data_IF_480857448998
#
_entry.id   IF_480857448998
#
_cell.length_a   1.000
_cell.length_b   1.000
_cell.length_c   1.000
_cell.angle_alpha   90.00
_cell.angle_beta   90.00
_cell.angle_gamma   90.00
#
_symmetry.space_group_name_H-M   'P 1'
#
loop_
_entity.id
_entity.type
_entity.pdbx_description
1 polymer ?
#
# COMPACT_ATOMS: atom_id res chain seq x y z
N UNK A 1 -30.52 -3.44 -15.31
CA UNK A 1 -30.51 -2.02 -16.45
C UNK A 1 -29.78 -2.58 -17.57
N UNK A 2 -29.64 -2.53 -18.85
CA UNK A 2 -29.18 -2.86 -20.24
C UNK A 2 -28.34 -1.67 -20.19
N UNK A 3 -27.22 -1.80 -20.95
CA UNK A 3 -25.96 -0.80 -21.47
C UNK A 3 -27.03 0.46 -22.53
N UNK A 4 -28.14 0.18 -23.16
CA UNK A 4 -28.25 0.48 -24.13
C UNK A 4 -29.57 1.92 -23.42
N UNK A 5 -30.51 0.81 -22.22
CA UNK A 5 -30.99 1.90 -21.10
C UNK A 5 -30.12 2.90 -20.53
N UNK A 6 -28.48 2.77 -20.18
CA UNK A 6 -28.14 3.57 -19.86
C UNK A 6 -27.95 4.92 -20.36
N UNK A 7 -27.30 4.64 -21.90
CA UNK A 7 -27.28 5.81 -22.96
C UNK A 7 -28.59 6.23 -22.82
N UNK A 8 -29.64 6.07 -23.04
CA UNK A 8 -30.69 7.23 -23.04
C UNK A 8 -30.46 7.71 -21.51
N UNK A 9 -30.22 7.64 -20.30
CA UNK A 9 -30.63 7.74 -19.45
C UNK A 9 -29.76 9.18 -19.28
N UNK A 10 -28.45 9.10 -19.67
CA UNK A 10 -27.24 10.11 -19.38
C UNK A 10 -26.87 10.39 -21.10
N UNK A 11 -27.99 10.82 -22.05
CA UNK A 11 -27.55 11.71 -23.16
C UNK A 11 -26.32 12.39 -23.21
N UNK A 12 -25.76 13.14 -22.31
CA UNK A 12 -24.78 14.24 -22.02
C UNK A 12 -23.34 13.71 -21.98
N UNK A 13 -23.54 12.26 -21.87
CA UNK A 13 -22.14 11.33 -21.44
C UNK A 13 -21.50 10.75 -22.72
N UNK A 14 -20.02 10.83 -23.02
CA UNK A 14 -19.92 10.57 -24.06
C UNK A 14 -19.45 8.93 -24.11
N UNK A 15 -20.04 8.05 -24.50
CA UNK A 15 -20.36 6.78 -25.28
C UNK A 15 -19.56 6.12 -26.03
N UNK A 16 -19.16 7.29 -27.24
CA UNK A 16 -17.64 7.17 -28.05
C UNK A 16 -16.86 7.38 -27.84
N UNK A 17 -16.30 7.99 -26.27
CA UNK A 17 -14.99 7.91 -26.19
C UNK A 17 -13.90 6.41 -26.00
N UNK A 18 -13.36 6.65 -27.35
CA UNK A 18 -12.21 6.09 -27.70
C UNK A 18 -10.98 5.98 -27.02
N UNK A 19 -10.76 5.97 -25.61
CA UNK A 19 -9.87 5.68 -24.68
C UNK A 19 -8.70 4.52 -25.35
N UNK A 20 -7.17 5.45 -25.87
CA UNK A 20 -6.12 4.10 -26.59
C UNK A 20 -5.52 3.37 -25.18
N UNK A 21 -5.06 2.02 -25.63
CA UNK A 21 -4.64 1.03 -24.34
C UNK A 21 -3.69 1.80 -23.01
N UNK A 22 -2.99 2.81 -24.20
CA UNK A 22 -1.96 3.47 -22.87
C UNK A 22 -2.73 4.27 -22.15
N UNK A 23 -3.04 4.70 -22.63
CA UNK A 23 -4.34 5.97 -21.62
C UNK A 23 -5.05 5.01 -20.84
N UNK A 24 -6.38 3.90 -21.03
CA UNK A 24 -6.30 3.11 -20.08
C UNK A 24 -5.71 2.63 -19.31
N UNK A 25 -4.58 2.16 -19.50
CA UNK A 25 -4.04 1.68 -18.44
C UNK A 25 -3.38 2.77 -17.30
N UNK A 26 -3.12 4.08 -17.73
CA UNK A 26 -2.68 5.36 -17.52
C UNK A 26 -3.77 5.59 -16.10
N UNK A 27 -5.08 5.65 -16.53
CA UNK A 27 -6.38 6.31 -16.06
C UNK A 27 -6.97 4.68 -15.07
N UNK A 28 -6.47 3.76 -15.36
CA UNK A 28 -6.97 2.33 -14.83
C UNK A 28 -7.60 2.54 -13.06
N UNK A 29 -6.05 2.92 -12.64
CA UNK A 29 -5.87 3.49 -10.87
C UNK A 29 -6.93 4.29 -10.54
N UNK A 30 -7.56 5.26 -11.45
CA UNK A 30 -8.32 6.59 -11.02
C UNK A 30 -9.47 5.59 -11.71
N UNK A 31 -9.98 5.09 -12.26
CA UNK A 31 -11.25 4.45 -12.45
C UNK A 31 -11.52 3.48 -11.55
N UNK A 32 -10.72 2.55 -11.20
CA UNK A 32 -11.16 1.71 -10.28
C UNK A 32 -11.27 2.09 -8.74
N UNK A 33 -10.51 3.41 -8.18
CA UNK A 33 -10.75 4.01 -7.09
C UNK A 33 -11.79 5.11 -7.14
N UNK A 34 -12.38 5.71 -7.92
CA UNK A 34 -13.56 6.00 -8.26
C UNK A 34 -14.66 4.50 -8.25
N UNK A 35 -14.36 3.73 -8.74
CA UNK A 35 -15.25 2.75 -9.12
C UNK A 35 -15.77 2.10 -7.41
N UNK A 36 -14.59 1.77 -6.92
CA UNK A 36 -14.65 1.84 -5.37
C UNK A 36 -15.35 2.14 -4.38
N UNK A 37 -15.44 3.57 -4.24
CA UNK A 37 -16.14 4.40 -3.85
C UNK A 37 -17.57 4.86 -4.21
N UNK A 38 -17.88 4.56 -5.60
CA UNK A 38 -19.17 4.78 -6.21
C UNK A 38 -20.00 3.47 -6.73
N UNK A 39 -18.99 3.40 -7.40
CA UNK A 39 -20.14 1.61 -7.61
C UNK A 39 -20.90 0.92 -6.90
N UNK A 40 -20.62 0.82 -5.93
CA UNK A 40 -21.92 0.09 -5.10
C UNK A 40 -23.10 0.77 -4.87
N UNK A 41 -22.75 2.05 -4.47
CA UNK A 41 -23.72 3.13 -4.59
C UNK A 41 -24.54 3.27 -6.08
N UNK A 42 -23.99 3.07 -6.76
CA UNK A 42 -24.76 3.06 -8.56
C UNK A 42 -24.90 2.07 -8.63
N UNK A 43 -24.93 0.98 -8.70
CA UNK A 43 -25.16 -0.36 -8.86
C UNK A 43 -26.29 -0.56 -8.06
N UNK A 44 -26.26 -0.08 -6.80
CA UNK A 44 -28.00 -0.29 -6.11
C UNK A 44 -28.81 0.61 -6.29
N UNK A 45 -28.70 1.59 -6.55
CA UNK A 45 -29.86 2.62 -7.76
C UNK A 45 -30.07 1.84 -8.82
N UNK A 46 -29.29 1.14 -9.75
CA UNK A 46 -29.40 0.73 -10.87
C UNK A 46 -29.83 -0.87 -11.33
N UNK A 47 -30.26 -1.20 -9.69
CA UNK A 47 -30.51 -2.63 -9.53
C UNK A 47 -29.49 -3.97 -10.47
N UNK A 48 -28.08 -3.27 -9.68
CA UNK A 48 -27.37 -4.09 -10.88
C UNK A 48 -26.51 -4.74 -10.40
N UNK A 49 -25.75 -6.00 -10.01
CA UNK A 49 -24.70 -6.67 -9.68
C UNK A 49 -24.04 -6.19 -9.13
N UNK A 50 -23.04 -5.24 -8.21
CA UNK A 50 -21.83 -5.10 -7.88
C UNK A 50 -21.02 -5.82 -8.23
N UNK A 51 -19.73 -5.39 -9.65
CA UNK A 51 -18.71 -6.33 -9.35
C UNK A 51 -17.41 -5.18 -9.35
N UNK A 52 -16.50 -5.95 -8.84
CA UNK A 52 -15.24 -4.89 -9.35
C UNK A 52 -14.31 -5.97 -9.95
N UNK A 53 -13.29 -5.67 -11.20
CA UNK A 53 -12.42 -6.26 -11.82
C UNK A 53 -11.99 -7.69 -11.15
N UNK A 54 -12.80 -8.33 -12.23
CA UNK A 54 -12.81 -10.33 -11.79
C UNK A 54 -12.75 -10.93 -11.01
N UNK A 55 -14.63 -10.92 -10.34
CA UNK A 55 -15.19 -10.96 -9.53
C UNK A 55 -15.48 -12.95 -10.18
N UNK A 56 -14.07 -13.64 -9.42
CA UNK A 56 -14.15 -14.89 -9.01
C UNK A 56 -14.04 -14.91 -6.86
N UNK A 57 -15.14 -14.83 -6.91
CA UNK A 57 -14.70 -14.85 -4.90
C UNK A 57 -13.89 -16.06 -5.02
N UNK A 58 -12.49 -16.17 -4.98
CA UNK A 58 -12.39 -17.73 -4.44
C UNK A 58 -10.50 -17.54 -4.96
N UNK A 59 -10.18 -16.72 -5.85
CA UNK A 59 -8.57 -16.52 -6.10
C UNK A 59 -7.61 -15.27 -5.68
N UNK A 60 -7.96 -14.31 -5.50
CA UNK A 60 -6.94 -13.42 -4.21
C UNK A 60 -6.24 -13.76 -3.65
N UNK A 61 -4.69 -14.10 -4.25
CA UNK A 61 -3.94 -14.37 -3.40
C UNK A 61 -3.61 -13.87 -2.14
N UNK A 62 -3.61 -14.62 -0.67
CA UNK A 62 -3.24 -13.62 0.35
C UNK A 62 -2.10 -13.06 0.54
N UNK A 63 -1.73 -12.29 1.37
CA UNK A 63 -0.15 -11.87 1.57
C UNK A 63 -0.04 -11.39 2.80
N UNK A 64 1.58 -11.46 3.03
CA UNK A 64 1.50 -10.23 4.60
C UNK A 64 2.25 -9.16 4.04
N UNK A 65 1.35 -8.17 4.60
CA UNK A 65 1.62 -6.65 4.07
C UNK A 65 2.82 -6.83 5.32
N UNK A 66 3.87 -5.73 5.13
CA UNK A 66 4.95 -5.43 5.86
C UNK A 66 4.99 -3.90 5.93
N UNK A 67 4.48 -3.21 6.80
CA UNK A 67 3.96 -1.39 5.93
C UNK A 67 5.39 -0.60 7.58
N UNK A 68 6.58 -0.14 6.81
CA UNK A 68 7.41 0.58 7.97
C UNK A 68 6.91 1.92 7.28
N UNK A 69 6.36 2.82 8.72
CA UNK A 69 6.02 3.95 8.63
C UNK A 69 6.65 4.77 8.97
N UNK A 70 7.21 5.57 8.77
CA UNK A 70 7.94 6.82 9.37
C UNK A 70 7.47 7.80 10.53
N UNK A 71 7.60 7.73 11.40
CA UNK A 71 6.77 8.92 12.46
C UNK A 71 8.07 9.83 13.27
N UNK A 72 9.68 10.25 12.26
CA UNK A 72 10.26 10.77 12.55
C UNK A 72 9.43 12.21 12.97
N UNK A 73 10.47 13.55 13.41
CA UNK A 73 9.96 14.55 13.60
C UNK A 73 9.09 15.29 12.26
N UNK A 74 9.72 15.19 11.43
CA UNK A 74 9.26 15.46 9.84
C UNK A 74 7.94 15.18 9.75
N UNK A 75 7.72 14.20 9.82
CA UNK A 75 6.55 13.51 9.91
C UNK A 75 5.06 13.97 10.63
N UNK A 76 5.25 14.97 11.44
CA UNK A 76 4.50 15.57 12.23
C UNK A 76 2.89 16.21 11.60
N UNK A 77 1.72 16.12 12.32
CA UNK A 77 0.65 16.70 12.17
C UNK A 77 0.04 16.03 10.68
N UNK A 78 -0.12 16.98 9.92
CA UNK A 78 -1.11 16.36 8.45
C UNK A 78 -0.27 15.38 7.69
N UNK A 79 1.14 15.12 7.89
CA UNK A 79 1.74 14.16 7.32
C UNK A 79 1.65 13.09 7.30
N UNK A 80 1.51 12.45 8.75
CA UNK A 80 1.09 11.37 10.01
C UNK A 80 0.08 11.27 9.67
N UNK A 81 -1.02 12.33 9.76
CA UNK A 81 -2.91 11.88 9.89
C UNK A 81 -3.13 11.25 7.86
N UNK A 82 -2.33 11.66 6.84
CA UNK A 82 -2.52 11.32 5.19
C UNK A 82 -1.75 10.02 5.30
N UNK A 83 -0.76 9.89 5.59
CA UNK A 83 0.25 8.63 5.84
C UNK A 83 -1.19 7.32 6.72
N UNK A 84 -1.88 7.48 7.95
CA UNK A 84 -2.58 7.16 8.50
C UNK A 84 -4.01 6.65 7.75
N UNK A 85 -4.25 7.85 6.86
CA UNK A 85 -5.49 7.66 6.00
C UNK A 85 -5.19 6.57 4.66
N UNK A 86 -3.66 6.79 4.47
CA UNK A 86 -3.43 5.77 3.37
C UNK A 86 -3.81 4.03 3.96
N UNK A 87 -2.86 3.95 5.26
CA UNK A 87 -2.90 2.99 5.22
C UNK A 87 -4.33 2.25 5.98
N UNK A 88 -4.84 3.15 6.28
CA UNK A 88 -6.29 2.51 6.76
C UNK A 88 -7.09 2.57 5.28
N UNK A 89 -7.12 3.19 4.24
CA UNK A 89 -7.90 2.64 2.68
C UNK A 89 -7.33 1.59 2.49
N UNK A 90 -5.43 1.04 1.99
CA UNK A 90 -4.91 -0.24 1.79
C UNK A 90 -5.97 -1.07 2.98
N UNK A 91 -5.65 -1.46 4.29
CA UNK A 91 -6.22 -2.46 5.11
C UNK A 91 -7.76 -2.32 4.85
N UNK A 92 -8.56 -1.74 4.46
CA UNK A 92 -10.15 -1.59 3.84
C UNK A 92 -10.05 -2.65 2.47
N UNK A 93 -9.32 -1.78 1.62
CA UNK A 93 -9.61 -2.58 0.73
C UNK A 93 -9.55 -3.96 0.05
N UNK A 94 -8.22 -4.26 1.12
CA UNK A 94 -8.01 -5.70 1.44
C UNK A 94 -8.79 -6.03 2.24
N UNK A 95 -9.83 -5.76 3.66
CA UNK A 95 -10.70 -6.22 4.15
C UNK A 95 -11.98 -6.58 3.10
N UNK A 96 -12.25 -5.79 1.99
CA UNK A 96 -13.70 -5.82 1.14
C UNK A 96 -13.41 -6.99 -0.30
N UNK A 97 -11.89 -7.12 0.13
CA UNK A 97 -11.39 -8.51 -1.15
C UNK A 97 -11.60 -9.99 -0.63
N UNK A 98 -12.11 -9.83 0.87
CA UNK A 98 -12.25 -11.55 1.42
C UNK A 98 -11.07 -12.20 1.24
N UNK A 99 -9.83 -11.95 1.69
CA UNK A 99 -8.94 -12.46 1.78
C UNK A 99 -7.97 -12.81 2.96
N UNK A 100 -7.16 -13.95 3.76
CA UNK A 100 -7.32 -13.76 4.44
C UNK A 100 -5.41 -13.28 4.89
N UNK A 101 -5.26 -12.02 4.25
CA UNK A 101 -4.45 -11.31 4.44
C UNK A 101 -4.04 -10.59 5.71
N UNK A 102 -2.80 -10.74 6.13
CA UNK A 102 -2.10 -10.21 7.13
C UNK A 102 -1.35 -9.09 7.67
N UNK A 103 -1.19 -8.14 8.46
CA UNK A 103 -0.85 -7.28 8.52
C UNK A 103 0.74 -7.41 9.35
N UNK A 104 2.10 -6.91 9.64
CA UNK A 104 2.93 -6.58 10.48
C UNK A 104 3.23 -4.93 9.83
N UNK A 105 2.41 -4.38 10.82
CA UNK A 105 2.60 -2.88 11.04
C UNK A 105 4.07 -2.34 11.84
N UNK A 106 5.23 -1.55 11.38
CA UNK A 106 6.19 -1.24 12.24
C UNK A 106 6.64 0.04 12.10
N UNK A 107 6.78 0.74 13.43
CA UNK A 107 6.38 2.29 13.03
C UNK A 107 7.75 2.93 13.66
N UNK A 108 8.63 3.52 13.08
CA UNK A 108 9.96 4.07 12.93
C UNK A 108 10.34 5.63 12.74
N UNK A 109 11.16 5.65 13.92
CA UNK A 109 12.17 7.33 14.07
C UNK A 109 13.53 6.40 14.39
N UNK A 110 14.33 6.98 15.12
CA UNK A 110 15.53 6.56 16.02
C UNK A 110 15.14 5.20 16.32
N UNK A 111 14.09 4.54 16.39
CA UNK A 111 13.62 3.75 16.98
C UNK A 111 12.64 2.78 16.22
N UNK A 112 12.73 1.75 16.19
CA UNK A 112 11.80 0.92 15.51
C UNK A 112 11.04 0.05 16.53
N UNK A 113 9.29 0.15 15.97
CA UNK A 113 8.60 -0.91 17.26
C UNK A 113 7.04 -1.34 16.40
N UNK A 114 6.92 -2.71 16.62
CA UNK A 114 6.20 -3.37 15.85
C UNK A 114 4.33 -2.70 16.59
N UNK A 115 4.08 -2.20 15.87
CA UNK A 115 2.20 -1.79 16.24
C UNK A 115 1.43 -3.10 16.70
N UNK A 116 1.55 -3.73 15.37
CA UNK A 116 1.65 -5.53 15.45
C UNK A 116 1.86 -6.16 14.44
N UNK A 117 2.21 -7.67 14.66
CA UNK A 117 2.86 -8.98 14.00
C UNK A 117 1.95 -9.91 13.11
N UNK A 118 2.24 -10.18 12.09
CA UNK A 118 1.11 -10.62 11.75
C UNK A 118 -0.02 -10.88 11.81
N UNK A 119 -0.71 -9.76 11.81
CA UNK A 119 -2.14 -9.36 12.51
C UNK A 119 -3.27 -9.49 11.11
N UNK A 120 -4.10 -10.55 11.70
CA UNK A 120 -5.48 -10.61 10.36
C UNK A 120 -5.81 -9.30 10.15
N UNK A 121 -5.35 -8.19 8.78
CA UNK A 121 -5.90 -7.27 8.31
C UNK A 121 -7.41 -6.99 9.08
N UNK A 122 -8.25 -7.98 9.33
CA UNK A 122 -9.40 -7.73 9.59
C UNK A 122 -9.54 -7.04 10.95
N UNK A 123 -8.56 -7.17 12.06
CA UNK A 123 -8.44 -6.88 13.09
C UNK A 123 -8.02 -5.51 13.45
N UNK A 124 -6.79 -5.25 12.49
CA UNK A 124 -6.24 -4.47 12.59
C UNK A 124 -6.93 -2.84 12.68
N UNK A 125 -6.54 -1.89 13.50
CA UNK A 125 -7.41 -0.79 14.21
C UNK A 125 -6.35 0.37 13.72
N UNK A 126 -6.11 0.75 12.37
CA UNK A 126 -5.40 2.12 12.42
C UNK A 126 -5.47 3.24 13.51
N UNK A 127 -6.48 3.38 14.15
CA UNK A 127 -7.11 4.53 15.01
C UNK A 127 -5.94 4.88 16.07
N UNK A 128 -5.42 3.83 16.45
CA UNK A 128 -4.44 3.23 17.58
C UNK A 128 -3.35 3.35 17.09
N UNK A 129 -2.81 3.33 16.48
CA UNK A 129 -1.27 3.95 15.77
C UNK A 129 -0.76 5.14 16.31
N UNK A 130 -0.02 5.62 17.15
CA UNK A 130 0.18 6.65 17.59
C UNK A 130 1.76 7.11 17.25
N UNK A 131 1.79 8.36 16.67
CA UNK A 131 2.97 9.42 16.74
C UNK A 131 4.12 9.13 17.78
N UNK A 132 5.34 9.05 17.37
CA UNK A 132 6.35 8.73 18.58
C UNK A 132 6.89 9.58 18.12
N UNK A 133 7.21 10.44 17.22
CA UNK A 133 8.92 11.54 17.25
C UNK A 133 9.75 10.58 16.80
N UNK A 134 11.03 11.65 16.90
CA UNK A 134 12.39 11.00 16.65
C UNK A 134 13.16 11.68 15.66
N UNK A 135 14.25 10.98 15.23
CA UNK A 135 15.16 11.59 14.41
C UNK A 135 14.74 10.16 13.10
N UNK A 136 15.56 9.76 12.71
CA UNK A 136 15.50 9.32 11.83
C UNK A 136 16.70 8.19 11.47
N UNK A 137 16.06 7.13 11.65
CA UNK A 137 17.14 5.67 11.29
C UNK A 137 16.52 4.61 10.48
N UNK A 138 17.23 4.18 9.40
CA UNK A 138 16.52 2.97 8.50
C UNK A 138 16.89 2.32 9.07
N UNK A 139 18.12 1.43 9.96
CA UNK A 139 18.75 0.24 10.59
C UNK A 139 17.67 -0.15 11.51
N UNK A 140 17.14 -0.10 12.30
CA UNK A 140 16.23 -0.56 13.30
C UNK A 140 14.97 -1.20 12.48
N UNK A 141 14.10 -0.38 11.76
CA UNK A 141 12.98 -0.98 10.74
C UNK A 141 13.51 -2.14 10.04
N UNK A 142 14.40 -1.97 9.43
CA UNK A 142 14.46 -3.14 8.09
C UNK A 142 15.32 -4.52 9.08
N UNK A 143 15.45 -4.22 10.00
CA UNK A 143 16.01 -5.38 11.75
C UNK A 143 14.48 -6.23 11.95
N UNK A 144 13.34 -5.25 12.03
CA UNK A 144 12.46 -5.89 12.49
C UNK A 144 11.92 -6.61 11.40
N UNK A 145 11.58 -6.12 9.92
CA UNK A 145 11.41 -6.98 9.11
C UNK A 145 12.17 -8.43 8.34
N UNK A 146 13.39 -7.94 8.64
CA UNK A 146 14.14 -9.61 8.78
C UNK A 146 13.75 -10.35 9.90
N UNK A 147 13.56 -9.90 10.80
CA UNK A 147 13.02 -10.76 12.10
C UNK A 147 11.61 -11.59 11.67
N UNK A 148 10.67 -10.40 11.77
CA UNK A 148 9.52 -10.81 10.61
C UNK A 148 9.11 -12.12 9.45
N UNK A 149 10.00 -11.76 8.95
CA UNK A 149 10.42 -12.65 7.94
C UNK A 149 11.09 -13.98 8.14
N UNK A 150 11.75 -13.99 9.04
CA UNK A 150 12.52 -15.21 9.25
C UNK A 150 11.65 -16.41 9.94
N UNK A 151 10.74 -15.25 11.14
CA UNK A 151 9.62 -15.93 11.62
C UNK A 151 8.71 -16.75 10.80
N UNK A 152 8.08 -16.25 9.82
CA UNK A 152 7.20 -17.10 8.75
C UNK A 152 8.04 -18.23 8.02
N UNK A 153 8.98 -18.75 8.22
CA UNK A 153 9.42 -19.42 7.91
C UNK A 153 9.21 -21.07 8.50
N UNK A 154 8.57 -20.41 9.78
CA UNK A 154 8.18 -22.07 10.54
C UNK A 154 7.30 -22.79 10.69
N UNK A 155 6.00 -21.78 9.57
CA UNK A 155 4.46 -22.08 9.26
C UNK A 155 4.19 -22.98 8.52
N UNK A 156 3.06 -23.62 8.70
CA UNK A 156 2.48 -24.06 7.66
C UNK A 156 2.63 -23.94 6.40
N UNK A 157 2.17 -22.76 6.24
CA UNK A 157 1.89 -21.87 5.25
C UNK A 157 2.43 -20.29 5.05
N UNK A 158 3.32 -20.82 4.00
CA UNK A 158 4.16 -19.37 4.19
C UNK A 158 3.50 -18.54 3.05
N UNK A 159 2.80 -17.30 3.63
CA UNK A 159 2.57 -15.90 2.46
C UNK A 159 3.56 -15.42 1.82
N UNK A 160 3.75 -14.88 0.74
CA UNK A 160 4.73 -13.80 0.05
C UNK A 160 4.19 -12.34 0.90
N UNK A 161 5.43 -11.84 0.90
CA UNK A 161 5.00 -10.57 1.67
C UNK A 161 5.22 -9.49 0.53
N UNK A 162 4.77 -8.57 0.92
CA UNK A 162 4.84 -6.98 0.34
C UNK A 162 4.89 -6.27 1.53
N UNK A 163 6.36 -5.71 0.50
CA UNK A 163 7.03 -4.57 2.08
C UNK A 163 6.63 -3.61 0.96
N UNK A 164 6.02 -1.93 2.25
CA UNK A 164 5.94 -1.36 1.67
C UNK A 164 7.01 -0.05 3.05
N UNK A 165 7.93 0.37 2.60
CA UNK A 165 8.54 1.35 2.88
C UNK A 165 7.90 2.81 2.48
N UNK A 166 7.54 3.43 3.69
CA UNK A 166 7.28 5.26 3.46
C UNK A 166 8.33 5.88 4.61
N UNK A 167 8.98 6.87 3.74
CA UNK A 167 9.74 8.00 4.59
C UNK A 167 9.64 9.12 3.84
N UNK A 168 9.94 10.58 4.72
CA UNK A 168 10.33 11.54 4.14
C UNK A 168 11.92 11.82 3.79
N UNK A 169 12.48 11.24 4.21
CA UNK A 169 14.28 11.17 3.79
C UNK A 169 14.63 12.16 5.27
N UNK A 170 15.56 12.30 5.84
CA UNK A 170 17.35 11.91 5.51
C UNK A 170 17.67 11.12 6.65
N UNK A 171 17.70 9.53 6.40
CA UNK A 171 19.06 8.61 7.09
C UNK A 171 20.01 8.33 6.51
N UNK A 172 20.86 7.72 7.32
CA UNK A 172 21.56 6.84 6.47
C UNK A 172 21.36 5.44 5.91
N UNK A 173 21.90 5.05 4.62
CA UNK A 173 21.36 3.93 4.06
C UNK A 173 22.18 2.66 5.02
N UNK A 174 20.75 1.89 4.97
CA UNK A 174 21.11 0.73 6.25
C UNK A 174 21.80 -0.49 4.94
N UNK A 175 22.93 -0.19 5.04
CA UNK A 175 23.36 -1.19 4.22
C UNK A 175 23.53 -2.77 4.83
N UNK A 176 24.05 -2.49 5.89
CA UNK A 176 23.71 -4.19 6.93
C UNK A 176 22.75 -5.17 6.37
N UNK A 177 21.49 -4.63 6.87
CA UNK A 177 20.16 -4.79 7.08
C UNK A 177 19.28 -5.30 5.39
N UNK A 178 19.61 -4.32 4.30
CA UNK A 178 19.15 -4.63 2.86
C UNK A 178 19.83 -5.67 2.44
N UNK A 179 21.83 -5.72 2.61
CA UNK A 179 22.03 -6.60 1.88
C UNK A 179 21.55 -8.47 2.66
N UNK A 180 21.46 -8.06 4.06
CA UNK A 180 20.33 -9.22 4.50
C UNK A 180 19.46 -9.57 4.67
N UNK A 181 18.43 -8.89 4.05
CA UNK A 181 17.75 -8.73 3.45
C UNK A 181 16.99 -9.83 1.84
N UNK A 182 18.27 -8.72 1.03
CA UNK A 182 18.00 -9.42 -0.64
C UNK A 182 18.68 -10.82 -0.96
N UNK A 183 19.38 -11.46 0.59
CA UNK A 183 19.99 -12.31 0.23
C UNK A 183 19.00 -13.36 0.96
N UNK A 184 18.73 -13.45 2.40
CA UNK A 184 18.16 -14.01 3.21
C UNK A 184 16.12 -13.91 2.99
N UNK A 185 15.63 -13.18 2.03
CA UNK A 185 14.34 -13.23 1.80
C UNK A 185 13.98 -13.20 0.50
N UNK A 186 14.79 -13.04 -0.33
CA UNK A 186 14.47 -12.39 -2.08
C UNK A 186 13.19 -13.02 -2.15
N UNK A 187 13.33 -14.98 -2.08
CA UNK A 187 12.25 -15.73 -2.50
C UNK A 187 10.77 -15.40 -1.34
N UNK A 188 10.44 -14.39 -0.41
CA UNK A 188 9.56 -14.21 0.47
C UNK A 188 8.90 -13.48 -0.04
N UNK A 189 10.15 -12.24 -0.74
CA UNK A 189 9.56 -10.80 -0.52
C UNK A 189 9.00 -10.77 -2.37
N UNK A 190 7.27 -10.66 -2.13
CA UNK A 190 6.62 -10.81 -3.30
C UNK A 190 6.91 -9.31 -4.05
N UNK A 191 7.03 -8.38 -3.40
CA UNK A 191 6.79 -6.53 -4.24
C UNK A 191 7.72 -5.67 -3.14
N UNK A 192 8.60 -5.15 -3.51
CA UNK A 192 9.29 -3.70 -2.29
C UNK A 192 8.66 -2.62 -3.09
N UNK A 193 7.89 -1.79 -2.41
CA UNK A 193 7.61 -0.61 -2.48
C UNK A 193 8.61 0.86 -1.54
N UNK A 194 8.87 1.25 -2.19
CA UNK A 194 9.16 2.40 -1.65
C UNK A 194 8.48 4.10 -1.72
N UNK A 195 7.36 4.17 -0.67
CA UNK A 195 7.18 5.63 -1.28
C UNK A 195 7.99 6.88 -0.51
N UNK A 196 8.52 7.61 -1.22
CA UNK A 196 9.04 9.09 -0.76
C UNK A 196 8.10 10.04 -0.80
N UNK A 197 8.47 10.80 0.46
CA UNK A 197 7.10 11.74 0.39
C UNK A 197 7.86 13.07 0.80
N UNK A 198 7.91 14.63 -0.08
CA UNK A 198 9.02 15.32 -0.44
C UNK A 198 9.38 16.28 -1.39
N UNK A 199 9.36 16.90 -2.14
CA UNK A 199 9.97 18.12 -3.43
C UNK A 199 11.13 17.63 -3.74
N UNK A 200 12.27 17.30 -2.79
CA UNK A 200 13.59 16.54 -3.01
C UNK A 200 14.01 15.81 -3.38
N UNK A 201 14.51 15.59 -4.24
CA UNK A 201 15.23 13.93 -4.86
C UNK A 201 16.19 13.19 -3.51
N UNK A 202 15.40 12.29 -3.28
CA UNK A 202 15.43 11.19 -2.21
C UNK A 202 16.61 10.32 -2.25
N UNK A 203 17.92 10.57 -2.40
CA UNK A 203 18.77 9.55 -3.30
C UNK A 203 19.13 8.15 -2.78
N UNK A 204 18.67 8.45 -1.34
CA UNK A 204 18.90 7.10 -0.37
C UNK A 204 17.46 6.36 -0.58
N UNK A 205 16.61 6.80 -0.40
CA UNK A 205 15.23 6.21 -0.92
C UNK A 205 15.48 5.16 -2.01
N UNK A 206 15.61 6.27 -3.27
CA UNK A 206 15.70 5.56 -4.50
C UNK A 206 16.95 4.56 -4.44
N UNK A 207 17.93 4.59 -3.81
CA UNK A 207 18.65 3.62 -3.29
C UNK A 207 18.42 1.92 -2.82
N UNK A 208 17.77 2.56 -1.68
CA UNK A 208 16.94 1.48 -1.52
C UNK A 208 15.93 0.48 -2.06
N UNK A 209 15.48 1.48 -3.38
CA UNK A 209 13.71 0.56 -3.88
C UNK A 209 15.08 0.16 -5.05
N UNK A 210 15.88 0.62 -5.74
CA UNK A 210 17.33 0.26 -7.05
C UNK A 210 17.82 -1.75 -5.76
N UNK A 211 18.19 -0.88 -4.90
CA UNK A 211 18.76 -2.71 -3.92
C UNK A 211 17.81 -3.52 -3.91
N UNK A 212 16.73 -3.42 -3.46
CA UNK A 212 15.38 -4.20 -3.33
C UNK A 212 14.64 -4.58 -4.06
N UNK A 213 15.14 -4.31 -5.73
CA UNK A 213 14.17 -4.29 -7.46
C UNK A 213 12.84 -3.76 -6.88
N UNK A 214 12.97 -2.74 -5.97
CA UNK A 214 11.40 -2.43 -5.77
C UNK A 214 11.16 -1.58 -6.75
N UNK A 215 9.48 -1.00 -6.49
CA UNK A 215 8.85 0.03 -7.01
C UNK A 215 9.21 1.29 -6.22
N UNK A 216 9.96 2.65 -6.82
CA UNK A 216 9.94 3.51 -6.05
C UNK A 216 8.89 4.55 -6.93
N UNK A 217 8.13 5.45 -5.80
CA UNK A 217 7.02 6.28 -5.76
C UNK A 217 7.54 7.90 -4.90
N UNK A 218 7.32 8.98 -5.56
CA UNK A 218 7.97 9.94 -4.95
C UNK A 218 6.23 10.95 -5.11
N UNK A 219 6.27 11.62 -3.90
CA UNK A 219 5.02 12.24 -3.71
C UNK A 219 5.86 13.36 -3.09
N UNK A 220 4.69 14.62 -3.94
CA UNK A 220 5.22 15.79 -3.58
C UNK A 220 4.27 16.48 -2.65
N UNK A 221 3.03 15.82 -2.42
CA UNK A 221 2.29 16.19 -1.08
C UNK A 221 1.79 15.39 -0.52
N UNK A 222 1.76 15.55 1.04
CA UNK A 222 1.28 14.14 1.66
C UNK A 222 -0.32 13.64 1.07
N UNK A 223 -1.39 14.38 0.88
CA UNK A 223 -2.34 14.11 0.13
C UNK A 223 -2.49 13.16 -1.13
N UNK A 224 -1.22 12.94 -1.12
CA UNK A 224 -1.41 11.78 -2.42
C UNK A 224 -1.12 10.29 -2.10
N UNK A 225 -1.14 10.62 -0.64
CA UNK A 225 -0.59 8.86 0.08
C UNK A 225 -2.00 8.20 -0.13
N UNK A 226 -2.89 8.21 0.33
CA UNK A 226 -3.77 7.94 -0.16
C UNK A 226 -4.05 6.90 -1.48
N UNK A 227 -3.68 7.95 -2.52
CA UNK A 227 -4.31 7.26 -3.56
C UNK A 227 -2.54 6.51 -4.34
N UNK A 228 -1.75 6.87 -3.43
CA UNK A 228 -0.20 5.74 -3.36
C UNK A 228 -0.04 4.53 -3.02
N UNK A 229 -1.12 4.23 -1.66
CA UNK A 229 -1.20 3.14 -0.86
C UNK A 229 -2.71 2.35 -1.78
N UNK A 230 -3.41 2.99 -2.21
CA UNK A 230 -4.83 2.62 -2.95
C UNK A 230 -3.99 1.93 -4.30
N UNK A 231 -3.00 2.06 -5.36
CA UNK A 231 -2.28 1.27 -6.00
C UNK A 231 -1.02 0.08 -5.87
N UNK A 232 -0.91 0.21 -4.58
CA UNK A 232 -0.21 -1.35 -3.71
C UNK A 232 -1.35 -2.60 -3.78
N UNK A 233 -2.37 -1.96 -3.68
CA UNK A 233 -3.45 -2.76 -3.32
C UNK A 233 -4.09 -4.17 -4.64
N UNK A 234 -3.26 -3.33 -5.37
CA UNK A 234 -3.75 -3.82 -7.11
C UNK A 234 -2.83 -5.57 -6.92
#
# INVERSE_FOLDING_TARGET
MRWSEMKLLYPEWDFNLVITADKVTKLKSKFLYVWSRIGKKFCDEFDMAYVTMNTPKGLSESFHYILLLDSSGSMHGNRWSNLLAGVNELITARKNNGTDDCATIIIFSDKANCFCVKKSMKDVDTKKIQFIGGETDFGPPFELVLKTLESNTTEKTILKSIIVFMSDGEALYPEKQLNSLATKADTQIKEFWTVALGENKMDVLEKISQKMKGVYKQLKDSSELVQAYAEIVQ
#
